data_IF_767304102577
#
_entry.id   IF_767304102577
#
_cell.length_a   1.000
_cell.length_b   1.000
_cell.length_c   1.000
_cell.angle_alpha   90.00
_cell.angle_beta   90.00
_cell.angle_gamma   90.00
#
_symmetry.space_group_name_H-M   'P 1'
#
loop_
_entity.id
_entity.type
_entity.pdbx_description
1 polymer ?
#
# COMPACT_ATOMS: atom_id res chain seq x y z
N UNK A 1 -37.63 -25.91 -5.98
CA UNK A 1 -36.59 -25.58 -5.48
C UNK A 1 -35.06 -25.50 -6.02
N UNK A 2 -35.18 -26.42 -7.24
CA UNK A 2 -34.23 -26.64 -7.95
C UNK A 2 -33.79 -25.60 -8.80
N UNK A 3 -34.62 -24.59 -8.78
CA UNK A 3 -34.27 -23.69 -10.36
C UNK A 3 -33.69 -22.70 -9.37
N UNK A 4 -33.68 -21.97 -7.79
CA UNK A 4 -33.09 -21.05 -6.94
C UNK A 4 -31.52 -21.94 -7.00
N UNK A 5 -31.48 -22.99 -7.00
CA UNK A 5 -29.56 -23.44 -6.63
C UNK A 5 -28.88 -22.92 -7.60
N UNK A 6 -29.70 -23.33 -9.39
CA UNK A 6 -28.72 -23.04 -10.49
C UNK A 6 -28.13 -21.70 -10.63
N UNK A 7 -29.19 -20.57 -10.06
CA UNK A 7 -29.20 -19.53 -10.22
C UNK A 7 -28.05 -18.91 -9.51
N UNK A 8 -27.99 -19.73 -7.81
CA UNK A 8 -27.15 -19.13 -7.10
C UNK A 8 -25.72 -19.78 -7.28
N UNK A 9 -26.15 -20.81 -8.35
CA UNK A 9 -24.03 -21.49 -8.62
C UNK A 9 -23.94 -20.76 -9.79
N UNK A 10 -24.41 -19.92 -10.63
CA UNK A 10 -24.04 -19.33 -11.95
C UNK A 10 -23.70 -18.09 -11.28
N UNK A 11 -24.40 -17.09 -10.20
CA UNK A 11 -23.99 -15.74 -9.42
C UNK A 11 -22.66 -16.03 -8.66
N UNK A 12 -22.31 -16.61 -8.12
CA UNK A 12 -21.19 -16.99 -7.37
C UNK A 12 -20.21 -17.42 -8.71
N UNK A 13 -19.95 -18.07 -9.12
CA UNK A 13 -19.43 -18.29 -10.17
C UNK A 13 -18.70 -16.70 -11.30
N UNK A 14 -19.73 -16.09 -11.00
CA UNK A 14 -19.87 -14.58 -12.36
C UNK A 14 -19.04 -14.12 -11.08
N UNK A 15 -19.32 -14.04 -9.62
CA UNK A 15 -18.31 -12.93 -8.64
C UNK A 15 -16.88 -13.38 -8.86
N UNK A 16 -16.70 -15.08 -8.98
CA UNK A 16 -15.18 -15.08 -8.68
C UNK A 16 -14.47 -14.86 -10.18
N UNK A 17 -15.33 -14.40 -11.45
CA UNK A 17 -14.57 -14.10 -12.63
C UNK A 17 -14.12 -12.45 -12.60
N UNK A 18 -14.57 -11.87 -11.40
CA UNK A 18 -14.66 -10.49 -11.31
C UNK A 18 -13.59 -10.08 -10.67
N UNK A 19 -12.86 -11.24 -10.44
CA UNK A 19 -11.26 -10.77 -9.74
C UNK A 19 -10.18 -10.85 -10.65
N UNK A 20 -10.73 -11.02 -11.90
CA UNK A 20 -9.40 -11.07 -13.17
C UNK A 20 -9.60 -9.36 -13.97
N UNK A 21 -8.73 -9.05 -13.06
CA UNK A 21 -7.67 -7.66 -13.86
C UNK A 21 -8.12 -6.25 -13.68
N UNK A 22 -8.36 -5.94 -12.61
CA UNK A 22 -8.00 -4.46 -12.46
C UNK A 22 -6.51 -4.37 -12.24
N UNK A 23 -5.57 -3.32 -13.18
CA UNK A 23 -4.73 -3.06 -12.84
C UNK A 23 -4.41 -1.76 -11.69
N UNK A 24 -3.04 -2.59 -10.99
CA UNK A 24 -3.07 -2.14 -9.72
C UNK A 24 -2.02 -0.61 -9.83
N UNK A 25 -2.82 0.85 -9.49
CA UNK A 25 -1.97 1.87 -9.27
C UNK A 25 -1.67 2.14 -8.08
N UNK A 26 -0.16 2.63 -8.10
CA UNK A 26 0.58 3.02 -6.84
C UNK A 26 1.63 4.01 -7.69
N UNK A 27 1.67 5.22 -6.71
CA UNK A 27 2.40 6.62 -6.75
C UNK A 27 3.86 6.06 -7.16
N UNK A 28 4.89 6.93 -7.73
CA UNK A 28 5.83 7.05 -8.72
C UNK A 28 6.40 8.06 -8.31
N UNK A 29 7.14 8.02 -7.36
CA UNK A 29 8.51 8.99 -7.28
C UNK A 29 9.90 8.95 -6.53
N UNK A 30 10.61 9.49 -6.36
CA UNK A 30 11.65 9.76 -5.14
C UNK A 30 11.71 11.25 -5.23
N UNK A 31 12.58 11.38 -4.11
CA UNK A 31 12.44 12.57 -3.15
C UNK A 31 13.98 13.26 -3.97
N UNK A 32 14.74 12.26 -4.69
CA UNK A 32 16.26 12.97 -5.63
C UNK A 32 15.42 13.51 -6.78
N UNK A 33 14.31 13.28 -7.57
CA UNK A 33 13.60 14.15 -8.45
C UNK A 33 12.68 15.30 -7.99
N UNK A 34 11.73 14.95 -6.78
CA UNK A 34 10.73 15.58 -6.70
C UNK A 34 10.62 15.21 -5.20
N UNK A 35 11.06 16.82 -4.61
CA UNK A 35 11.17 16.69 -2.70
C UNK A 35 9.66 16.38 -2.40
N UNK A 36 8.32 16.57 -3.08
CA UNK A 36 7.04 16.36 -2.79
C UNK A 36 6.73 15.09 -2.65
N UNK A 37 8.01 13.89 -2.81
CA UNK A 37 7.42 12.36 -2.83
C UNK A 37 7.67 12.10 -1.00
N UNK A 38 8.96 13.23 -0.05
CA UNK A 38 8.79 12.95 0.98
C UNK A 38 7.76 13.03 1.74
N UNK A 39 7.35 12.53 2.98
CA UNK A 39 6.51 12.57 4.13
C UNK A 39 6.50 14.25 4.56
N UNK A 40 5.55 15.23 5.21
CA UNK A 40 3.86 14.51 4.82
C UNK A 40 3.54 14.39 2.84
N UNK A 41 2.90 13.68 2.46
CA UNK A 41 2.79 13.36 1.49
C UNK A 41 2.18 14.00 0.39
N UNK A 42 2.00 14.55 -0.29
CA UNK A 42 1.61 15.96 -1.13
C UNK A 42 0.81 15.12 -2.41
N UNK A 43 -0.57 14.47 -2.09
CA UNK A 43 -1.13 13.38 -3.19
C UNK A 43 -1.40 14.13 -4.69
N UNK A 44 -2.03 15.38 -5.24
CA UNK A 44 -2.36 16.00 -6.53
C UNK A 44 -0.97 16.61 -7.42
N UNK A 45 -0.02 16.07 -7.39
CA UNK A 45 1.64 16.26 -7.89
C UNK A 45 2.41 14.79 -8.41
N UNK A 46 2.05 13.98 -7.89
CA UNK A 46 2.98 12.90 -8.14
C UNK A 46 2.42 11.96 -9.14
N UNK A 47 3.12 11.13 -9.67
CA UNK A 47 2.98 10.48 -10.98
C UNK A 47 2.39 9.48 -10.45
N UNK A 48 1.72 8.85 -11.37
CA UNK A 48 0.94 7.05 -10.98
C UNK A 48 1.75 6.44 -11.90
N UNK A 49 1.64 4.74 -11.64
CA UNK A 49 2.13 4.03 -12.35
C UNK A 49 1.29 2.67 -12.45
N UNK A 50 0.61 2.03 -13.16
CA UNK A 50 0.07 0.80 -13.05
C UNK A 50 0.97 -0.34 -12.61
N UNK A 51 0.93 -1.37 -12.04
CA UNK A 51 1.66 -2.67 -11.45
C UNK A 51 0.89 -3.92 -11.98
N UNK A 52 0.72 -4.00 -13.25
CA UNK A 52 -0.14 -5.25 -13.89
C UNK A 52 1.06 -6.37 -13.88
N UNK A 53 1.93 -6.55 -13.58
CA UNK A 53 2.34 -7.79 -13.39
C UNK A 53 2.14 -8.75 -11.73
N UNK A 54 1.75 -10.20 -12.50
CA UNK A 54 1.72 -10.85 -11.35
C UNK A 54 2.82 -10.84 -10.70
N UNK A 55 2.37 -10.79 -8.62
CA UNK A 55 3.59 -10.91 -8.00
C UNK A 55 4.05 -9.05 -7.66
N UNK A 56 3.85 -8.11 -7.92
CA UNK A 56 4.17 -6.93 -7.94
C UNK A 56 3.27 -6.11 -6.93
N UNK A 57 3.41 -4.96 -6.57
CA UNK A 57 2.75 -4.44 -5.43
C UNK A 57 3.50 -3.23 -5.22
N UNK A 58 2.65 -2.14 -4.38
CA UNK A 58 3.32 -0.64 -4.42
C UNK A 58 4.16 -0.59 -2.96
N UNK A 59 4.96 -0.28 -3.57
CA UNK A 59 6.00 0.31 -2.82
C UNK A 59 6.32 1.27 -2.48
N UNK A 60 6.75 1.43 -0.76
CA UNK A 60 7.21 2.70 -0.01
C UNK A 60 8.45 1.95 0.51
N UNK A 61 9.92 3.24 0.28
CA UNK A 61 10.91 2.54 0.89
C UNK A 61 11.97 4.05 1.31
N UNK A 62 12.69 3.88 2.40
CA UNK A 62 12.76 5.33 2.96
C UNK A 62 14.24 4.51 2.59
N UNK A 63 15.13 4.89 2.71
CA UNK A 63 16.48 4.74 2.26
C UNK A 63 17.81 5.99 3.33
N UNK A 64 18.72 5.72 4.17
CA UNK A 64 19.29 6.80 5.26
C UNK A 64 20.03 7.60 4.04
N UNK A 65 20.27 8.78 4.15
CA UNK A 65 20.91 10.15 3.04
C UNK A 65 22.19 9.39 3.48
N UNK A 66 23.71 9.77 2.36
CA UNK A 66 24.56 9.65 2.99
C UNK A 66 25.07 10.86 3.33
N UNK A 67 25.79 11.10 4.62
CA UNK A 67 26.15 12.49 5.13
C UNK A 67 24.97 13.43 6.14
N UNK A 68 24.23 12.06 6.71
CA UNK A 68 23.33 12.57 7.94
C UNK A 68 22.20 13.65 7.20
N UNK A 69 21.72 13.94 6.24
CA UNK A 69 21.02 15.18 5.49
C UNK A 69 20.00 14.82 4.73
N UNK A 70 18.58 14.54 5.49
CA UNK A 70 17.34 14.43 4.32
C UNK A 70 17.00 13.22 4.27
N UNK A 71 16.16 12.22 4.62
CA UNK A 71 15.99 10.50 4.02
C UNK A 71 15.62 10.58 2.78
N UNK A 72 16.04 9.60 1.94
CA UNK A 72 15.50 9.46 0.72
C UNK A 72 14.49 8.43 0.67
N UNK A 73 13.58 9.00 0.40
CA UNK A 73 11.68 8.41 0.20
C UNK A 73 11.84 8.27 -1.38
N UNK A 74 11.22 6.64 -1.66
CA UNK A 74 11.24 5.92 -2.86
C UNK A 74 10.06 5.17 -3.26
N UNK A 75 8.88 5.88 -4.03
CA UNK A 75 7.83 5.08 -4.25
C UNK A 75 7.70 4.58 -5.78
N UNK A 76 6.96 3.74 -6.05
CA UNK A 76 7.07 2.66 -7.33
C UNK A 76 6.20 1.24 -7.25
N UNK A 77 6.47 0.77 -8.51
CA UNK A 77 5.74 -0.97 -8.56
C UNK A 77 7.37 -1.43 -8.13
N UNK A 78 7.12 -2.87 -7.26
CA UNK A 78 8.18 -3.95 -7.13
C UNK A 78 7.59 -5.15 -6.56
N UNK A 79 8.45 -6.09 -6.47
CA UNK A 79 8.18 -7.42 -6.41
C UNK A 79 7.37 -7.82 -4.70
N UNK A 80 6.97 -8.10 -4.56
CA UNK A 80 6.34 -8.35 -2.87
C UNK A 80 7.14 -8.86 -2.13
N UNK A 81 8.28 -9.35 -2.71
CA UNK A 81 9.56 -10.16 -1.84
C UNK A 81 10.59 -9.26 -1.62
N UNK A 82 10.32 -7.95 -2.61
CA UNK A 82 11.44 -6.82 -2.60
C UNK A 82 11.88 -6.68 -1.49
N UNK A 83 11.56 -6.06 -0.64
CA UNK A 83 11.60 -4.99 0.95
C UNK A 83 11.75 -6.49 1.88
N UNK A 84 11.56 -7.60 1.73
CA UNK A 84 11.92 -8.73 2.38
C UNK A 84 13.73 -8.94 2.28
N UNK A 85 14.05 -8.61 0.97
CA UNK A 85 15.85 -8.96 0.79
C UNK A 85 16.54 -7.72 1.00
N UNK A 86 15.89 -6.51 0.95
CA UNK A 86 16.18 -5.34 1.28
C UNK A 86 16.72 -4.62 2.69
N UNK A 87 16.22 -5.69 3.42
CA UNK A 87 15.42 -5.35 4.73
C UNK A 87 17.07 -4.55 5.60
N UNK A 88 18.53 -4.69 5.08
CA UNK A 88 19.71 -4.87 5.55
C UNK A 88 20.14 -3.24 5.54
N UNK A 89 19.53 -2.25 4.00
CA UNK A 89 20.06 -1.58 3.61
C UNK A 89 18.90 -0.72 3.85
N UNK A 90 17.83 -0.53 4.22
CA UNK A 90 16.76 0.62 4.02
C UNK A 90 16.00 0.67 5.28
N UNK A 91 16.02 1.87 6.28
CA UNK A 91 15.30 2.37 7.44
C UNK A 91 13.78 1.51 7.43
N UNK A 92 12.70 1.69 6.16
CA UNK A 92 11.74 1.62 6.30
C UNK A 92 11.55 0.84 4.69
N UNK A 93 10.85 -0.17 4.98
CA UNK A 93 10.52 -0.73 3.39
C UNK A 93 9.34 -1.53 3.49
N UNK A 94 8.34 -1.53 3.06
CA UNK A 94 6.79 -1.89 2.51
C UNK A 94 6.15 -1.88 1.44
N UNK A 95 6.05 -3.10 1.12
CA UNK A 95 5.03 -3.13 -0.33
C UNK A 95 3.71 -3.57 0.15
N UNK A 96 2.48 -3.28 -0.74
CA UNK A 96 1.04 -3.32 -0.21
C UNK A 96 0.60 -3.38 -1.71
N UNK A 97 -0.79 -4.15 -1.84
CA UNK A 97 -1.24 -5.19 -2.75
C UNK A 97 -3.02 -4.18 -2.85
N UNK A 98 -2.87 -2.96 -2.13
CA UNK A 98 -4.12 -1.93 -2.66
C UNK A 98 -3.55 -0.81 -3.79
N UNK A 99 -4.67 -0.61 -4.11
CA UNK A 99 -4.36 1.01 -5.34
C UNK A 99 -3.68 2.33 -4.02
N UNK A 100 -2.82 2.52 -4.83
CA UNK A 100 -2.34 4.30 -4.12
C UNK A 100 -1.84 3.91 -2.51
N UNK A 101 -1.53 2.84 -2.14
CA UNK A 101 -1.00 2.22 -0.17
C UNK A 101 0.01 2.44 -0.44
N UNK A 102 0.74 2.80 -1.06
CA UNK A 102 2.24 3.41 -0.96
C UNK A 102 2.16 5.01 -0.68
N UNK A 103 0.69 5.60 -0.75
CA UNK A 103 0.71 6.78 -0.05
C UNK A 103 1.45 7.38 1.26
N UNK A 104 0.80 6.29 2.72
CA UNK A 104 0.62 5.79 3.68
C UNK A 104 1.98 6.52 4.12
N UNK A 105 1.96 7.50 5.07
CA UNK A 105 2.80 8.09 6.06
C UNK A 105 3.35 6.94 6.96
N UNK A 106 4.28 6.54 7.73
CA UNK A 106 4.23 5.72 8.90
C UNK A 106 3.83 5.73 10.07
N UNK A 107 2.53 5.79 10.02
CA UNK A 107 1.46 5.60 10.84
C UNK A 107 1.94 5.30 12.13
N UNK A 108 2.88 5.33 13.48
CA UNK A 108 3.24 4.75 14.39
C UNK A 108 2.36 4.19 15.15
N UNK A 109 2.56 3.76 16.27
CA UNK A 109 1.61 2.71 17.32
C UNK A 109 0.33 3.52 17.94
N UNK A 110 0.42 4.55 17.75
CA UNK A 110 -0.97 5.87 18.22
C UNK A 110 -2.10 5.55 17.54
N UNK A 111 -2.31 4.75 16.22
CA UNK A 111 -3.68 4.21 16.01
C UNK A 111 -4.15 3.33 16.82
N UNK A 112 -3.21 2.41 17.01
CA UNK A 112 -3.30 1.14 18.08
C UNK A 112 -3.99 1.81 19.83
N UNK A 113 -3.39 2.48 20.24
CA UNK A 113 -3.24 3.71 21.28
C UNK A 113 -5.20 3.55 21.00
N UNK A 114 -5.01 4.96 19.80
CA UNK A 114 -6.81 5.64 19.51
C UNK A 114 -7.70 4.05 19.91
N UNK A 115 -7.89 3.00 19.27
CA UNK A 115 -8.89 1.91 18.82
C UNK A 115 -9.05 1.56 20.27
N UNK A 116 -7.92 1.34 21.44
CA UNK A 116 -8.47 0.97 22.75
C UNK A 116 -8.89 1.50 23.34
N UNK A 117 -8.57 3.01 23.75
CA UNK A 117 -9.44 4.18 23.97
C UNK A 117 -10.42 4.38 23.94
N UNK A 118 -11.07 4.17 22.56
CA UNK A 118 -12.82 3.84 21.57
C UNK A 118 -13.08 3.19 22.61
N UNK A 119 -12.32 1.41 22.42
CA UNK A 119 -13.04 0.41 22.81
C UNK A 119 -13.44 0.51 24.55
N UNK A 120 -12.28 0.96 24.98
CA UNK A 120 -12.72 1.35 26.61
C UNK A 120 -13.94 2.05 26.82
N UNK A 121 -13.96 3.12 25.83
CA UNK A 121 -15.13 4.45 26.22
C UNK A 121 -16.59 3.91 26.07
N UNK A 122 -17.12 2.64 25.10
CA UNK A 122 -17.82 2.25 24.09
C UNK A 122 -18.10 1.15 25.11
N UNK A 123 -17.18 0.09 25.96
CA UNK A 123 -17.62 -0.84 26.70
C UNK A 123 -18.11 -0.43 28.53
N UNK A 124 -17.52 0.69 28.84
CA UNK A 124 -17.47 1.22 29.69
C UNK A 124 -18.77 2.03 29.72
N UNK A 125 -19.97 2.20 29.05
CA UNK A 125 -21.04 2.90 29.57
C UNK A 125 -22.20 1.53 29.19
#
# INVERSE_FOLDING_TARGET
>A
MAKYSEILLLSAFFFCLLEIGTAKLCFSCTTLKNDKCADPFNLPTTETVSCDETGYGCMKQILPAAGGSSKIVHRGCTPKFYCSTLSSASEHCTVCDVEYCNSSSVLGPSLAVGLFVLVKTWIGF
#
